data_IF_184104579298
#
_entry.id   IF_184104579298
#
_cell.length_a   1.000
_cell.length_b   1.000
_cell.length_c   1.000
_cell.angle_alpha   90.00
_cell.angle_beta   90.00
_cell.angle_gamma   90.00
#
_symmetry.space_group_name_H-M   'P 1'
#
loop_
_entity.id
_entity.type
_entity.pdbx_description
1 polymer ?
#
# COMPACT_ATOMS: atom_id res chain seq x y z
N UNK A 1 15.28 0.92 5.16
CA UNK A 1 13.82 -0.17 4.66
C UNK A 1 13.85 -0.05 3.07
N UNK A 2 12.89 -1.17 2.57
CA UNK A 2 12.92 -1.69 1.20
C UNK A 2 11.26 -1.86 1.17
N UNK A 3 10.49 -1.31 -0.04
CA UNK A 3 9.20 -1.65 0.17
C UNK A 3 8.89 -2.02 -1.23
N UNK A 4 8.51 -3.36 -1.55
CA UNK A 4 8.19 -3.93 -2.47
C UNK A 4 6.47 -3.75 -3.17
N UNK A 5 6.79 -3.71 -4.58
CA UNK A 5 5.52 -2.99 -5.41
C UNK A 5 6.32 -2.87 -6.80
N UNK A 6 4.85 -2.17 -7.80
CA UNK A 6 4.61 -2.06 -8.85
C UNK A 6 5.12 -0.85 -9.54
N UNK A 7 6.16 -0.97 -10.64
CA UNK A 7 5.95 0.44 -11.42
C UNK A 7 4.95 -0.06 -12.61
N UNK A 8 4.52 1.53 -12.68
CA UNK A 8 3.39 1.25 -14.01
C UNK A 8 3.89 2.46 -14.99
N UNK A 9 4.46 1.81 -16.22
CA UNK A 9 4.65 3.45 -17.10
C UNK A 9 3.10 3.84 -18.27
N UNK A 10 3.26 4.49 -18.10
CA UNK A 10 1.85 5.82 -18.75
C UNK A 10 2.47 6.71 -19.47
N UNK A 11 1.95 6.16 -20.37
CA UNK A 11 2.13 7.08 -21.86
C UNK A 11 2.39 8.39 -22.22
N UNK A 12 2.96 9.34 -22.42
CA UNK A 12 3.19 10.64 -22.78
C UNK A 12 1.90 11.37 -22.75
N UNK A 13 1.06 10.98 -23.67
CA UNK A 13 -0.21 11.78 -24.58
C UNK A 13 -1.31 11.51 -23.39
N UNK A 14 -1.36 10.40 -22.42
CA UNK A 14 -2.16 10.23 -21.08
C UNK A 14 -1.91 10.44 -19.63
N UNK A 15 -0.42 10.71 -19.58
CA UNK A 15 0.11 11.30 -18.54
C UNK A 15 -0.61 12.41 -17.67
N UNK A 16 -0.89 13.66 -18.38
CA UNK A 16 -1.84 14.69 -17.53
C UNK A 16 -3.15 14.24 -17.09
N UNK A 17 -3.89 13.91 -17.67
CA UNK A 17 -5.33 12.76 -17.09
C UNK A 17 -4.99 11.86 -16.54
N UNK A 18 -3.77 10.85 -16.19
CA UNK A 18 -3.57 9.72 -14.97
C UNK A 18 -3.26 10.62 -13.91
N UNK A 19 -2.44 11.67 -14.00
CA UNK A 19 -1.97 12.47 -12.73
C UNK A 19 -3.27 13.06 -12.30
N UNK A 20 -4.24 13.95 -13.32
CA UNK A 20 -5.07 14.57 -12.54
C UNK A 20 -6.12 13.48 -11.62
N UNK A 21 -6.45 12.29 -12.40
CA UNK A 21 -7.25 10.81 -11.75
C UNK A 21 -6.27 10.97 -10.40
N UNK A 22 -5.29 10.59 -10.27
CA UNK A 22 -4.57 10.02 -9.28
C UNK A 22 -4.41 10.94 -8.04
N UNK A 23 -4.45 12.23 -8.63
CA UNK A 23 -4.35 13.33 -7.78
C UNK A 23 -5.90 13.80 -6.89
N UNK A 24 -7.17 13.07 -7.49
CA UNK A 24 -8.78 13.03 -7.33
C UNK A 24 -8.37 12.12 -6.01
N UNK A 25 -7.54 10.82 -6.29
CA UNK A 25 -8.00 9.83 -5.44
C UNK A 25 -7.51 9.72 -4.10
N UNK A 26 -5.53 10.62 -4.40
CA UNK A 26 -4.82 10.71 -3.38
C UNK A 26 -5.22 12.10 -2.68
N UNK A 27 -6.12 12.60 -2.74
CA UNK A 27 -6.84 14.08 -2.06
C UNK A 27 -6.41 13.86 -1.15
N UNK A 28 -6.90 13.02 0.08
CA UNK A 28 -6.31 12.52 1.37
C UNK A 28 -5.09 13.25 2.01
N UNK A 29 -4.54 13.93 1.34
CA UNK A 29 -3.02 15.03 2.12
C UNK A 29 -1.99 14.27 1.34
N UNK A 30 -1.72 12.99 0.65
CA UNK A 30 -0.76 12.56 0.18
C UNK A 30 -0.32 13.62 -0.42
N UNK A 31 1.14 13.48 -1.40
CA UNK A 31 2.33 14.31 -2.15
C UNK A 31 2.89 13.53 -2.87
N UNK A 32 2.93 14.22 -4.03
CA UNK A 32 3.93 13.60 -5.15
C UNK A 32 5.67 13.20 -5.03
N UNK A 33 6.46 12.33 -4.96
CA UNK A 33 7.75 12.40 -4.63
C UNK A 33 8.40 11.80 -5.51
N UNK A 34 9.23 11.78 -5.94
CA UNK A 34 9.87 10.96 -7.05
C UNK A 34 11.25 10.21 -6.31
N UNK A 35 11.21 8.97 -6.34
CA UNK A 35 11.73 8.22 -6.09
C UNK A 35 12.55 6.80 -6.86
N UNK A 36 13.61 6.06 -6.62
CA UNK A 36 14.60 5.09 -7.06
C UNK A 36 13.74 4.09 -7.40
N UNK A 37 13.69 3.08 -8.16
CA UNK A 37 12.73 2.22 -8.19
C UNK A 37 14.17 1.44 -8.47
N UNK A 38 13.80 -0.03 -8.31
CA UNK A 38 15.15 -0.90 -8.02
C UNK A 38 14.11 -2.14 -8.65
N UNK A 39 14.16 -2.56 -10.53
CA UNK A 39 13.86 -3.48 -11.22
C UNK A 39 13.92 -4.67 -10.48
N UNK A 40 12.89 -5.72 -10.21
CA UNK A 40 13.55 -7.32 -9.74
C UNK A 40 13.89 -8.29 -10.67
N UNK A 41 13.54 -7.92 -11.91
CA UNK A 41 14.14 -8.79 -13.26
C UNK A 41 15.83 -8.56 -13.13
N UNK A 42 16.72 -7.50 -12.83
CA UNK A 42 18.27 -7.53 -12.90
C UNK A 42 18.50 -6.74 -14.29
N UNK A 43 17.94 -7.21 -14.79
CA UNK A 43 17.86 -6.55 -16.68
C UNK A 43 18.07 -5.10 -16.70
N UNK A 44 17.34 -4.44 -16.07
CA UNK A 44 17.00 -3.30 -16.13
C UNK A 44 17.95 -2.51 -14.97
N UNK A 45 18.14 -1.21 -15.33
CA UNK A 45 19.07 -0.55 -14.16
C UNK A 45 17.86 0.08 -13.53
N UNK A 46 18.22 0.91 -12.37
CA UNK A 46 17.12 1.51 -11.23
C UNK A 46 16.65 2.63 -11.97
N UNK A 47 15.81 3.22 -12.22
CA UNK A 47 14.82 4.28 -12.71
C UNK A 47 14.12 5.46 -11.71
N UNK A 48 13.63 6.34 -12.01
CA UNK A 48 13.08 7.21 -11.23
C UNK A 48 11.49 7.22 -11.28
N UNK A 49 10.59 7.33 -10.49
CA UNK A 49 9.02 6.83 -10.54
C UNK A 49 8.88 8.21 -9.85
N UNK A 50 7.17 8.27 -9.62
CA UNK A 50 6.70 9.30 -9.24
C UNK A 50 5.58 7.83 -8.12
N UNK A 51 5.93 8.61 -6.78
CA UNK A 51 4.78 7.91 -5.77
C UNK A 51 4.23 8.97 -5.15
N UNK A 52 3.08 8.68 -4.69
CA UNK A 52 2.28 9.47 -3.51
C UNK A 52 2.78 8.83 -2.29
N UNK A 53 2.93 9.77 -1.45
CA UNK A 53 3.43 9.66 0.02
C UNK A 53 2.56 10.58 0.76
N UNK A 54 2.42 10.27 2.09
CA UNK A 54 1.96 10.98 3.05
C UNK A 54 3.22 11.00 4.72
N UNK A 55 2.94 12.24 4.73
CA UNK A 55 4.06 12.61 6.18
C UNK A 55 3.11 12.53 7.26
N UNK A 56 4.00 12.63 8.03
CA UNK A 56 3.50 12.62 9.55
C UNK A 56 2.39 13.71 9.90
N UNK A 57 2.34 14.68 9.07
CA UNK A 57 1.61 15.72 9.30
C UNK A 57 -0.03 15.54 8.37
N UNK A 58 0.45 14.80 7.66
CA UNK A 58 -1.18 13.95 7.43
C UNK A 58 -2.43 13.97 8.56
N UNK A 59 -3.39 15.09 8.52
CA UNK A 59 -4.26 14.48 8.75
C UNK A 59 -5.20 13.27 9.16
N UNK A 60 -4.77 12.67 8.39
CA UNK A 60 -5.20 11.21 7.97
C UNK A 60 -4.46 10.14 9.20
N UNK A 61 -3.10 10.34 9.24
CA UNK A 61 -2.00 10.03 10.22
C UNK A 61 -2.62 9.25 11.35
N UNK A 62 -2.85 8.40 11.99
CA UNK A 62 -3.26 7.65 13.31
C UNK A 62 -1.89 7.64 14.48
N UNK A 63 -0.78 7.40 13.19
CA UNK A 63 0.48 7.67 14.30
C UNK A 63 1.17 5.67 14.32
N UNK A 64 1.98 5.14 14.72
CA UNK A 64 2.36 3.95 15.07
C UNK A 64 1.26 2.99 16.59
N UNK A 65 0.82 2.13 16.05
CA UNK A 65 0.22 1.60 16.91
C UNK A 65 0.38 0.09 16.92
N UNK A 66 0.55 -0.95 17.95
CA UNK A 66 0.59 -2.34 18.24
C UNK A 66 -0.43 -2.99 17.19
N UNK A 67 0.36 -3.81 16.47
CA UNK A 67 0.00 -4.70 14.98
C UNK A 67 -1.44 -5.27 15.66
N UNK A 68 -1.63 -5.84 16.70
CA UNK A 68 -3.16 -6.23 17.12
C UNK A 68 -4.14 -5.29 16.72
N UNK A 69 -3.94 -4.51 17.44
CA UNK A 69 -4.93 -3.06 17.76
C UNK A 69 -5.27 -2.61 15.99
N UNK A 70 -4.18 -2.58 15.14
CA UNK A 70 -4.11 -2.38 13.61
C UNK A 70 -5.13 -3.86 12.89
N UNK A 71 -4.34 -4.80 13.50
CA UNK A 71 -5.56 -5.62 12.95
C UNK A 71 -7.14 -5.47 13.14
N UNK A 72 -7.27 -5.18 14.87
CA UNK A 72 -9.31 -5.09 15.11
C UNK A 72 -9.43 -3.85 13.96
N UNK A 73 -8.66 -2.73 13.92
CA UNK A 73 -9.45 -1.87 13.04
C UNK A 73 -9.88 -2.11 12.06
N UNK A 74 -8.89 -2.83 11.11
CA UNK A 74 -9.07 -3.55 9.84
C UNK A 74 -10.47 -4.30 9.67
N UNK A 75 -10.29 -4.76 10.66
CA UNK A 75 -11.51 -5.85 10.71
C UNK A 75 -13.06 -5.38 10.84
N UNK A 76 -12.84 -4.28 11.99
CA UNK A 76 -14.37 -3.26 12.07
C UNK A 76 -14.29 -2.02 11.59
N UNK A 77 -13.82 -2.27 10.56
CA UNK A 77 -13.96 -1.15 9.82
C UNK A 77 -14.69 -0.80 7.93
N UNK A 78 -15.18 0.38 7.89
CA UNK A 78 -15.47 -0.11 6.21
C UNK A 78 -15.73 1.65 6.27
N UNK A 79 -15.44 2.07 4.42
CA UNK A 79 -15.81 2.81 4.20
C UNK A 79 -16.76 3.03 2.86
N UNK A 80 -16.75 4.34 2.42
CA UNK A 80 -17.65 4.27 1.23
C UNK A 80 -16.85 3.09 -0.12
N UNK A 81 -15.85 2.68 0.00
CA UNK A 81 -14.98 2.02 -0.98
C UNK A 81 -15.31 0.46 -0.59
N UNK A 82 -16.30 0.14 0.44
CA UNK A 82 -16.14 -1.60 0.93
C UNK A 82 -15.53 -1.59 2.80
N UNK A 83 -15.38 -2.97 2.92
CA UNK A 83 -14.60 -3.40 4.40
C UNK A 83 -13.36 -3.21 3.90
N UNK A 84 -12.42 -2.71 4.90
CA UNK A 84 -11.19 -2.38 5.12
C UNK A 84 -10.18 -3.81 5.30
N UNK A 85 -10.74 -4.98 5.72
CA UNK A 85 -10.66 -6.18 5.51
C UNK A 85 -10.20 -6.24 3.85
N UNK A 86 -11.35 -5.89 2.76
CA UNK A 86 -11.07 -6.89 1.68
C UNK A 86 -10.06 -6.01 0.87
N UNK A 87 -9.87 -4.32 1.20
CA UNK A 87 -8.46 -3.75 1.00
C UNK A 87 -7.31 -4.79 1.28
N UNK A 88 -7.38 -5.19 3.18
CA UNK A 88 -5.93 -5.67 3.32
C UNK A 88 -5.53 -7.10 2.70
N UNK A 89 -6.78 -7.87 2.13
CA UNK A 89 -7.11 -9.14 1.97
C UNK A 89 -6.15 -9.10 0.29
N UNK A 90 -6.81 -8.25 -0.32
CA UNK A 90 -6.51 -7.79 -2.10
C UNK A 90 -4.72 -7.41 -2.10
N UNK A 91 -4.07 -6.88 -1.13
CA UNK A 91 -3.07 -5.65 -1.23
C UNK A 91 -2.03 -7.27 -0.50
N UNK A 92 -2.13 -8.17 0.49
CA UNK A 92 -1.62 -9.77 0.30
C UNK A 92 -1.28 -10.15 -0.72
N UNK A 93 -2.68 -10.78 -1.14
CA UNK A 93 -3.20 -11.50 -2.45
C UNK A 93 -1.75 -10.80 -3.38
N UNK A 94 -2.01 -10.11 -3.94
CA UNK A 94 -1.34 -9.15 -4.46
C UNK A 94 0.46 -8.93 -4.61
N UNK A 95 0.54 -8.74 -3.01
CA UNK A 95 2.31 -8.98 -2.82
C UNK A 95 2.64 -10.21 -2.80
N UNK A 96 1.79 -11.23 -2.18
CA UNK A 96 1.88 -12.70 -2.55
C UNK A 96 2.08 -13.49 -4.32
N UNK A 97 1.45 -12.88 -5.29
CA UNK A 97 1.48 -12.63 -6.53
C UNK A 97 2.47 -12.72 -7.30
N UNK A 98 3.27 -11.64 -6.49
CA UNK A 98 4.57 -10.99 -6.52
C UNK A 98 5.93 -11.72 -6.18
N UNK A 99 5.35 -12.58 -5.11
CA UNK A 99 6.77 -13.42 -4.49
C UNK A 99 7.40 -12.30 -3.27
N UNK A 100 6.32 -11.21 -2.89
CA UNK A 100 6.98 -10.46 -1.84
C UNK A 100 6.18 -10.56 -0.64
N UNK A 101 5.43 -11.64 -0.42
CA UNK A 101 4.72 -11.32 0.78
C UNK A 101 5.13 -11.38 2.07
N UNK A 102 6.45 -12.68 1.98
CA UNK A 102 7.64 -12.69 2.97
C UNK A 102 8.36 -11.83 3.10
N UNK A 103 8.45 -10.89 2.62
CA UNK A 103 9.94 -9.72 2.46
C UNK A 103 8.86 -8.54 3.71
N UNK A 104 7.67 -8.57 4.07
CA UNK A 104 7.39 -7.71 4.75
C UNK A 104 6.63 -8.35 5.90
N UNK A 105 7.49 -7.99 7.17
CA UNK A 105 7.22 -8.63 8.68
C UNK A 105 6.09 -8.20 9.01
N UNK A 106 5.56 -6.72 8.91
CA UNK A 106 4.98 -5.69 9.44
C UNK A 106 3.28 -6.20 9.10
N UNK A 107 2.91 -6.34 7.57
CA UNK A 107 2.19 -7.20 6.40
C UNK A 107 1.50 -8.40 7.16
N UNK A 108 2.83 -9.57 7.71
CA UNK A 108 3.21 -10.80 7.86
C UNK A 108 2.15 -10.67 9.60
N UNK A 109 2.64 -9.75 10.56
CA UNK A 109 2.07 -9.57 11.79
C UNK A 109 0.91 -9.72 11.76
N UNK A 110 0.44 -8.99 11.23
CA UNK A 110 -0.69 -8.24 11.21
C UNK A 110 -2.03 -9.13 10.66
N UNK A 111 -1.31 -9.83 9.15
CA UNK A 111 -1.96 -10.88 8.61
C UNK A 111 -2.40 -12.07 10.10
N UNK A 112 -1.19 -12.73 10.50
CA UNK A 112 -0.95 -13.38 12.07
C UNK A 112 -2.38 -13.10 12.86
N UNK A 113 -2.69 -11.47 13.42
CA UNK A 113 -3.39 -11.59 14.28
C UNK A 113 -5.26 -11.44 13.40
N UNK A 114 -5.24 -11.11 12.41
CA UNK A 114 -6.70 -11.31 11.48
C UNK A 114 -7.00 -12.50 11.74
N UNK A 115 -6.18 -13.77 10.97
CA UNK A 115 -6.26 -15.28 11.18
C UNK A 115 -6.77 -16.05 12.20
N UNK A 116 -6.25 -15.47 13.39
CA UNK A 116 -5.95 -16.07 14.80
C UNK A 116 -7.35 -15.04 15.31
N UNK A 117 -7.45 -14.27 15.24
CA UNK A 117 -8.87 -13.61 15.88
C UNK A 117 -10.11 -14.02 15.01
N UNK A 118 -10.40 -15.12 13.83
CA UNK A 118 -11.36 -15.22 13.00
C UNK A 118 -11.09 -17.01 13.61
N UNK A 119 -10.52 -17.43 14.41
CA UNK A 119 -10.52 -18.60 14.89
C UNK A 119 -11.12 -18.85 16.43
N UNK A 120 -11.36 -18.05 16.93
CA UNK A 120 -12.06 -17.45 18.22
C UNK A 120 -13.67 -17.32 18.44
N UNK A 121 -14.13 -17.31 17.40
CA UNK A 121 -15.74 -16.81 17.07
C UNK A 121 -16.17 -18.15 16.69
#
# INVERSE_FOLDING_TARGET
>A
EHVTGVSFKVDSEDKDEVIKYLDYREKGGYRLAEMLFHPVDNCRKPYNVLVYTATKDNPNYLGPAPEQEIAKQIVSSVGPSGPNLEYFNKLVESLEKLGASYVDDHLRSIKNYIDNNDKAI
#
